data_IF_664835261554
#
_entry.id   IF_664835261554
#
_cell.length_a   1.000
_cell.length_b   1.000
_cell.length_c   1.000
_cell.angle_alpha   90.00
_cell.angle_beta   90.00
_cell.angle_gamma   90.00
#
_symmetry.space_group_name_H-M   'P 1'
#
loop_
_entity.id
_entity.type
_entity.pdbx_description
1 polymer ?
#
# COMPACT_ATOMS: atom_id res chain seq x y z
N UNK A 1 -20.74 -20.03 -9.97
CA UNK A 1 -19.56 -20.95 -9.28
C UNK A 1 -19.32 -20.64 -7.88
N UNK A 2 -19.01 -21.30 -7.22
CA UNK A 2 -18.48 -21.38 -5.89
C UNK A 2 -16.43 -21.22 -6.01
N UNK A 3 -15.99 -20.65 -4.98
CA UNK A 3 -14.28 -20.43 -5.14
C UNK A 3 -13.97 -21.89 -4.36
N UNK A 4 -12.43 -22.09 -4.64
CA UNK A 4 -11.96 -23.72 -4.61
C UNK A 4 -11.59 -23.00 -3.19
N UNK A 5 -10.45 -22.19 -2.87
CA UNK A 5 -9.91 -21.47 -1.43
C UNK A 5 -9.96 -20.34 -1.65
N UNK A 6 -9.57 -19.85 -0.72
CA UNK A 6 -9.40 -18.02 -0.65
C UNK A 6 -8.15 -17.69 -1.12
N UNK A 7 -8.37 -16.69 -2.19
CA UNK A 7 -7.05 -16.31 -2.74
C UNK A 7 -6.01 -15.81 -1.59
N UNK A 8 -4.44 -15.84 -2.06
CA UNK A 8 -3.38 -15.68 -1.46
C UNK A 8 -2.32 -15.48 -2.69
N UNK A 9 -0.83 -15.44 -2.08
CA UNK A 9 0.49 -15.24 -2.97
C UNK A 9 0.61 -16.58 -3.68
N UNK A 10 0.54 -17.43 -3.10
CA UNK A 10 1.06 -18.91 -3.70
C UNK A 10 -0.09 -19.54 -4.43
N UNK A 11 -1.34 -19.04 -4.77
CA UNK A 11 -2.22 -19.37 -5.49
C UNK A 11 -1.45 -18.44 -6.85
N UNK A 12 -1.66 -17.00 -6.56
CA UNK A 12 -1.14 -16.24 -7.33
C UNK A 12 0.23 -16.49 -8.36
N UNK A 13 1.13 -16.91 -7.78
CA UNK A 13 2.37 -17.75 -8.42
C UNK A 13 1.99 -18.54 -9.37
N UNK A 14 1.27 -19.85 -8.44
CA UNK A 14 0.83 -20.88 -10.07
C UNK A 14 0.02 -20.38 -10.79
N UNK A 15 -0.52 -19.31 -10.66
CA UNK A 15 -1.55 -19.00 -11.71
C UNK A 15 -1.01 -17.88 -13.00
N UNK A 16 0.51 -17.30 -12.06
CA UNK A 16 1.40 -16.44 -12.55
C UNK A 16 2.19 -17.48 -14.01
N UNK A 17 2.50 -18.82 -13.46
CA UNK A 17 3.05 -19.60 -14.08
C UNK A 17 2.72 -20.11 -15.23
N UNK A 18 1.02 -19.74 -15.23
CA UNK A 18 0.68 -20.90 -16.51
C UNK A 18 -0.90 -19.60 -16.87
N UNK A 19 -1.09 -18.60 -16.76
CA UNK A 19 -1.89 -17.56 -17.27
C UNK A 19 -1.27 -16.93 -18.63
N UNK A 20 -2.22 -16.54 -19.13
CA UNK A 20 -2.37 -15.59 -20.57
C UNK A 20 -1.10 -15.21 -20.97
N UNK A 21 -0.23 -15.61 -21.97
CA UNK A 21 1.26 -14.94 -21.91
C UNK A 21 0.75 -13.68 -22.91
N UNK A 22 1.41 -12.46 -22.41
CA UNK A 22 1.27 -11.16 -22.68
C UNK A 22 2.01 -10.42 -22.94
N UNK A 23 2.56 -9.57 -23.41
CA UNK A 23 3.66 -8.08 -23.57
C UNK A 23 3.73 -7.27 -22.18
N UNK A 24 4.12 -6.51 -22.02
CA UNK A 24 4.02 -5.30 -21.17
C UNK A 24 3.43 -4.24 -21.97
N UNK A 25 4.02 -3.84 -23.52
CA UNK A 25 3.47 -3.08 -24.34
C UNK A 25 1.74 -3.21 -24.10
N UNK A 26 1.42 -4.64 -24.84
CA UNK A 26 0.07 -4.94 -24.80
C UNK A 26 -0.53 -4.77 -23.57
N UNK A 27 -0.33 -5.10 -22.37
CA UNK A 27 -1.15 -4.64 -21.28
C UNK A 27 -0.91 -3.11 -20.91
N UNK A 28 -0.15 -2.44 -21.02
CA UNK A 28 0.25 -1.10 -20.67
C UNK A 28 -0.63 0.11 -21.80
N UNK A 29 -0.59 -0.26 -23.05
CA UNK A 29 -0.68 0.57 -23.86
C UNK A 29 -2.16 0.15 -24.51
N UNK A 30 -2.29 -0.82 -24.34
CA UNK A 30 -3.93 -1.69 -24.87
C UNK A 30 -5.14 -2.27 -23.84
N UNK A 31 -4.39 -3.10 -23.12
CA UNK A 31 -5.60 -3.87 -22.02
C UNK A 31 -5.95 -2.90 -20.98
N UNK A 32 -5.08 -1.90 -20.64
CA UNK A 32 -5.42 -0.96 -19.31
C UNK A 32 -6.17 -0.11 -20.22
N UNK A 33 -5.88 0.60 -20.62
CA UNK A 33 -6.58 1.97 -20.33
C UNK A 33 -7.59 1.74 -21.82
N UNK A 34 -7.57 0.48 -22.61
CA UNK A 34 -9.03 0.21 -23.06
C UNK A 34 -10.20 -0.14 -22.56
N UNK A 35 -9.98 -1.29 -21.42
CA UNK A 35 -10.87 -1.88 -20.31
C UNK A 35 -11.32 -0.30 -19.81
N UNK A 36 -9.91 0.61 -18.90
CA UNK A 36 -10.53 1.97 -18.88
C UNK A 36 -11.30 2.71 -18.58
N UNK A 37 -11.13 2.95 -20.19
CA UNK A 37 -11.91 3.79 -20.94
C UNK A 37 -13.19 3.20 -21.50
N UNK A 38 -13.63 1.75 -21.45
CA UNK A 38 -14.71 1.39 -21.72
C UNK A 38 -15.48 1.58 -20.66
N UNK A 39 -14.84 0.93 -19.11
CA UNK A 39 -15.72 0.89 -17.96
C UNK A 39 -16.12 2.44 -17.53
N UNK A 40 -15.60 3.48 -17.94
CA UNK A 40 -15.84 5.23 -17.79
C UNK A 40 -17.30 5.25 -18.60
N UNK A 41 -17.17 4.94 -19.76
CA UNK A 41 -18.31 5.04 -20.81
C UNK A 41 -19.31 4.53 -20.35
N UNK A 42 -19.30 2.82 -19.56
CA UNK A 42 -20.81 1.73 -19.55
C UNK A 42 -21.00 2.22 -18.47
N UNK A 43 -20.23 2.83 -17.45
CA UNK A 43 -21.07 3.13 -16.01
C UNK A 43 -21.53 4.87 -16.02
N UNK A 44 -21.33 5.27 -17.35
CA UNK A 44 -21.11 7.20 -17.56
C UNK A 44 -20.45 7.55 -16.31
N UNK A 45 -19.03 7.65 -15.83
CA UNK A 45 -18.73 8.23 -15.00
C UNK A 45 -18.38 9.29 -15.13
N UNK A 46 -18.48 10.69 -14.04
CA UNK A 46 -18.18 11.86 -14.33
C UNK A 46 -18.41 12.57 -13.10
N UNK A 47 -16.90 13.19 -12.67
CA UNK A 47 -17.00 13.18 -10.94
C UNK A 47 -17.12 14.90 -11.08
N UNK A 48 -17.49 15.30 -12.18
CA UNK A 48 -17.57 16.93 -12.21
C UNK A 48 -16.33 17.48 -11.41
N UNK A 49 -16.68 18.39 -11.09
CA UNK A 49 -15.45 19.41 -9.78
C UNK A 49 -15.49 18.60 -8.28
N UNK A 50 -15.91 17.55 -7.86
CA UNK A 50 -16.09 17.32 -6.61
C UNK A 50 -14.66 16.78 -6.50
N UNK A 51 -14.24 17.06 -5.19
CA UNK A 51 -12.92 16.24 -4.51
C UNK A 51 -13.77 15.20 -4.33
N UNK A 52 -14.65 15.24 -2.78
CA UNK A 52 -15.55 14.32 -2.31
C UNK A 52 -16.99 14.03 -2.94
N UNK A 53 -17.41 12.83 -3.46
CA UNK A 53 -18.23 12.55 -3.82
C UNK A 53 -18.89 12.75 -2.75
N UNK A 54 -20.77 13.30 -3.24
CA UNK A 54 -21.85 13.45 -2.66
C UNK A 54 -22.74 12.12 -3.15
N UNK A 55 -22.90 11.88 -4.68
CA UNK A 55 -23.93 11.22 -5.37
C UNK A 55 -23.13 9.61 -5.39
N UNK A 56 -24.62 8.67 -4.38
CA UNK A 56 -23.80 7.43 -4.28
C UNK A 56 -24.39 6.49 -5.16
N UNK A 57 -24.91 7.24 -6.11
CA UNK A 57 -25.33 6.54 -7.17
C UNK A 57 -23.58 6.25 -8.64
N UNK A 58 -23.49 7.75 -8.71
CA UNK A 58 -22.41 7.71 -8.60
C UNK A 58 -20.51 6.99 -8.42
N UNK A 59 -20.60 6.57 -6.94
CA UNK A 59 -19.98 5.83 -6.26
C UNK A 59 -19.96 4.58 -6.31
N UNK A 60 -21.26 4.24 -5.98
CA UNK A 60 -21.61 2.47 -6.50
C UNK A 60 -21.19 2.21 -8.37
N UNK A 61 -21.44 3.01 -9.28
CA UNK A 61 -21.17 2.85 -10.67
C UNK A 61 -19.73 2.80 -10.37
N UNK A 62 -19.10 3.76 -9.79
CA UNK A 62 -17.49 3.80 -9.74
C UNK A 62 -16.98 2.33 -9.18
N UNK A 63 -17.34 1.73 -7.92
CA UNK A 63 -17.11 0.35 -7.32
C UNK A 63 -17.33 -0.69 -8.08
N UNK A 64 -18.44 -0.79 -8.82
CA UNK A 64 -18.85 -1.71 -9.75
C UNK A 64 -17.62 -1.50 -10.96
N UNK A 65 -17.51 -0.76 -11.90
CA UNK A 65 -16.45 -0.38 -12.42
C UNK A 65 -15.24 -0.87 -11.95
N UNK A 66 -14.42 -0.04 -10.90
CA UNK A 66 -13.22 -0.69 -10.24
C UNK A 66 -13.20 -2.78 -9.85
N UNK A 67 -14.15 -3.05 -9.65
CA UNK A 67 -14.53 -4.38 -9.60
C UNK A 67 -14.36 -5.33 -10.65
N UNK A 68 -14.67 -4.81 -11.95
CA UNK A 68 -15.21 -4.92 -13.35
C UNK A 68 -13.87 -5.33 -14.03
N UNK A 69 -12.93 -4.03 -13.80
CA UNK A 69 -11.44 -3.91 -14.08
C UNK A 69 -10.67 -4.85 -13.71
N UNK A 70 -10.64 -5.17 -12.41
CA UNK A 70 -10.23 -5.85 -11.94
C UNK A 70 -10.25 -7.53 -12.11
N UNK A 71 -11.64 -8.21 -11.98
CA UNK A 71 -12.35 -9.18 -12.89
C UNK A 71 -11.46 -9.72 -14.44
N UNK A 72 -11.78 -8.65 -15.04
CA UNK A 72 -11.91 -8.58 -16.74
C UNK A 72 -10.59 -8.23 -16.99
N UNK A 73 -9.55 -7.59 -16.28
CA UNK A 73 -8.32 -7.45 -16.93
C UNK A 73 -7.30 -8.44 -15.75
N UNK A 74 -7.52 -8.75 -14.82
CA UNK A 74 -6.51 -9.36 -13.82
C UNK A 74 -5.21 -8.74 -13.22
N UNK A 75 -3.73 -9.09 -13.56
CA UNK A 75 -3.19 -8.91 -12.98
C UNK A 75 -1.62 -9.26 -13.81
N UNK A 76 -0.94 -8.39 -14.15
CA UNK A 76 0.06 -8.33 -14.67
C UNK A 76 1.09 -9.48 -14.00
N UNK A 77 1.90 -10.30 -14.56
CA UNK A 77 3.58 -10.72 -13.69
C UNK A 77 4.15 -10.66 -14.50
N UNK A 78 5.21 -9.40 -14.15
CA UNK A 78 6.49 -9.18 -15.25
C UNK A 78 7.51 -9.92 -15.09
N UNK A 79 7.72 -10.69 -14.48
CA UNK A 79 8.80 -11.65 -14.11
C UNK A 79 8.59 -13.06 -15.11
N UNK A 80 7.37 -13.74 -15.14
CA UNK A 80 6.41 -14.87 -16.51
C UNK A 80 6.19 -13.89 -17.57
N UNK A 81 5.60 -12.63 -17.49
CA UNK A 81 4.77 -12.06 -18.82
C UNK A 81 3.65 -12.91 -19.27
N UNK A 82 3.06 -12.57 -18.05
CA UNK A 82 2.12 -13.10 -17.89
C UNK A 82 0.90 -12.92 -17.21
N UNK A 83 -0.89 -12.75 -17.24
CA UNK A 83 -1.49 -12.19 -16.60
C UNK A 83 -2.07 -13.75 -15.42
N UNK A 84 -2.31 -13.14 -14.71
CA UNK A 84 -3.13 -13.89 -13.12
C UNK A 84 -4.84 -12.90 -13.41
N UNK A 85 -5.42 -14.05 -13.38
CA UNK A 85 -6.95 -13.93 -13.39
C UNK A 85 -7.85 -14.33 -11.92
N UNK A 86 -8.64 -13.65 -12.10
CA UNK A 86 -9.54 -13.80 -10.89
C UNK A 86 -11.02 -14.44 -11.30
N UNK A 87 -11.56 -15.13 -10.33
CA UNK A 87 -13.26 -15.15 -10.16
C UNK A 87 -13.96 -14.41 -9.42
N UNK A 88 -15.19 -13.80 -9.80
CA UNK A 88 -15.57 -12.60 -9.15
C UNK A 88 -16.09 -13.31 -7.85
N UNK A 89 -16.37 -15.16 -7.43
CA UNK A 89 -16.53 -15.34 -6.02
C UNK A 89 -14.89 -14.94 -5.27
N UNK A 90 -13.94 -15.42 -6.02
CA UNK A 90 -13.30 -14.89 -5.16
C UNK A 90 -12.29 -13.31 -4.42
N UNK A 91 -13.12 -12.71 -5.81
CA UNK A 91 -12.77 -11.18 -5.10
C UNK A 91 -13.84 -10.98 -3.83
N UNK A 92 -15.16 -11.40 -4.08
CA UNK A 92 -16.10 -11.10 -3.03
C UNK A 92 -15.45 -11.98 -1.64
N UNK A 93 -14.69 -13.07 -1.97
CA UNK A 93 -14.40 -13.86 -0.49
C UNK A 93 -13.20 -12.70 -0.10
N UNK A 94 -12.19 -11.95 -1.09
CA UNK A 94 -11.45 -11.28 0.00
C UNK A 94 -11.76 -9.78 0.43
N UNK A 95 -12.81 -9.58 -0.33
CA UNK A 95 -13.66 -8.26 0.02
C UNK A 95 -14.61 -8.04 1.31
N UNK A 96 -15.19 -9.59 1.61
CA UNK A 96 -15.73 -9.97 2.71
C UNK A 96 -15.59 -10.33 4.20
N UNK A 97 -14.00 -10.56 4.26
CA UNK A 97 -13.32 -11.33 5.07
C UNK A 97 -12.34 -10.19 5.42
N UNK A 98 -12.55 -8.98 5.52
CA UNK A 98 -11.33 -8.02 5.24
C UNK A 98 -10.61 -7.82 6.94
N UNK A 99 -9.61 -7.17 6.81
CA UNK A 99 -9.23 -6.91 8.47
C UNK A 99 -9.46 -5.52 9.27
N UNK A 100 -10.71 -5.89 10.21
CA UNK A 100 -11.68 -4.86 10.58
C UNK A 100 -10.70 -3.45 11.25
N UNK A 101 -9.69 -4.28 12.27
CA UNK A 101 -9.15 -3.05 13.22
C UNK A 101 -7.88 -3.56 13.40
N UNK A 102 -6.97 -2.90 13.90
CA UNK A 102 -5.46 -3.54 14.06
C UNK A 102 -4.99 -2.43 15.22
N UNK A 103 -3.63 -2.38 15.94
CA UNK A 103 -3.10 -1.85 16.59
C UNK A 103 -1.67 -1.43 16.23
N UNK A 104 -1.16 -0.67 15.98
CA UNK A 104 -0.29 0.00 15.37
C UNK A 104 0.83 0.48 16.90
N UNK A 105 2.28 0.17 16.71
CA UNK A 105 3.10 0.46 18.10
C UNK A 105 3.00 -0.44 19.23
N UNK A 106 3.30 -0.26 20.79
CA UNK A 106 3.17 -0.78 21.84
C UNK A 106 3.50 -0.19 23.05
N UNK A 107 2.65 -0.42 24.10
CA UNK A 107 2.71 0.45 25.82
C UNK A 107 1.64 1.50 25.16
N UNK A 108 2.70 2.70 25.84
CA UNK A 108 1.71 4.11 26.33
C UNK A 108 2.17 4.63 24.75
N UNK A 109 2.76 4.44 23.26
CA UNK A 109 2.55 4.82 22.31
C UNK A 109 1.73 4.03 21.21
N UNK A 110 1.24 3.05 21.51
CA UNK A 110 0.41 2.24 20.25
C UNK A 110 -0.55 3.16 19.91
N UNK A 111 -1.14 3.03 19.20
CA UNK A 111 -2.52 3.74 18.53
C UNK A 111 -3.12 2.29 17.75
N UNK A 112 -4.39 2.72 17.64
CA UNK A 112 -5.93 1.82 17.07
C UNK A 112 -6.18 2.42 15.79
N UNK A 113 -5.71 1.24 14.88
CA UNK A 113 -6.47 2.00 13.61
C UNK A 113 -7.65 1.38 13.21
N UNK A 114 -8.28 2.37 12.93
CA UNK A 114 -9.83 1.78 12.53
C UNK A 114 -10.74 1.91 11.19
N UNK A 115 -11.44 1.62 10.68
CA UNK A 115 -12.17 2.24 9.89
C UNK A 115 -12.78 3.80 10.10
N UNK A 116 -12.64 4.80 9.32
CA UNK A 116 -13.41 5.90 9.10
C UNK A 116 -14.32 6.33 8.19
N UNK A 117 -15.21 6.97 8.05
CA UNK A 117 -16.36 6.98 7.15
C UNK A 117 -16.14 8.57 6.37
N UNK A 118 -16.96 8.98 5.40
CA UNK A 118 -17.19 10.31 4.60
C UNK A 118 -17.35 11.55 5.80
N UNK A 119 -16.67 12.36 6.62
CA UNK A 119 -16.89 12.80 7.12
C UNK A 119 -17.03 12.97 8.42
N UNK A 120 -16.08 11.50 8.86
CA UNK A 120 -16.36 11.31 10.10
C UNK A 120 -15.25 12.41 11.28
N UNK A 121 -16.01 12.54 12.12
CA UNK A 121 -15.39 13.39 13.01
C UNK A 121 -14.22 13.06 13.86
N UNK A 122 -13.67 11.72 13.94
CA UNK A 122 -12.40 11.22 13.95
C UNK A 122 -11.37 11.92 13.39
N UNK A 123 -10.09 12.20 14.04
CA UNK A 123 -8.97 12.82 13.51
C UNK A 123 -8.80 11.10 12.66
N UNK A 124 -7.83 11.13 11.34
CA UNK A 124 -7.53 10.07 11.11
C UNK A 124 -5.72 9.99 11.93
N UNK A 125 -5.21 8.76 11.50
CA UNK A 125 -3.99 8.27 12.39
C UNK A 125 -3.11 9.18 11.50
N UNK A 126 -2.03 10.03 12.09
CA UNK A 126 -1.19 10.31 11.10
C UNK A 126 0.18 9.89 11.64
N UNK A 127 0.39 9.15 10.09
CA UNK A 127 1.94 8.80 9.92
C UNK A 127 3.01 9.74 9.25
N UNK A 128 3.75 10.52 10.67
CA UNK A 128 4.89 11.14 9.71
C UNK A 128 6.32 10.58 9.53
N UNK A 129 6.91 11.51 8.64
CA UNK A 129 8.06 10.90 8.68
C UNK A 129 9.11 11.34 7.13
N UNK A 130 9.91 10.64 7.18
CA UNK A 130 10.75 11.68 5.24
C UNK A 130 10.04 10.38 4.25
N UNK A 131 9.31 9.45 4.50
CA UNK A 131 7.84 9.16 3.22
C UNK A 131 9.23 8.50 1.72
N UNK A 132 9.94 7.56 2.33
CA UNK A 132 10.76 7.31 1.60
C UNK A 132 12.08 8.07 1.10
N UNK A 133 11.53 9.21 1.44
CA UNK A 133 12.73 10.15 0.91
C UNK A 133 14.35 9.55 1.29
N UNK A 134 15.49 10.08 0.27
CA UNK A 134 16.62 9.98 1.16
C UNK A 134 17.36 10.67 1.59
N UNK A 135 17.61 9.97 2.46
CA UNK A 135 18.44 10.85 4.30
C UNK A 135 19.88 10.19 4.77
N UNK A 136 20.71 10.94 4.73
CA UNK A 136 22.13 11.10 4.62
C UNK A 136 22.32 10.44 6.43
N UNK A 137 23.38 9.59 6.14
CA UNK A 137 23.63 8.39 7.71
C UNK A 137 23.64 9.54 9.04
N UNK A 138 23.95 10.43 8.82
CA UNK A 138 24.55 11.24 10.03
C UNK A 138 23.37 12.18 10.48
N UNK A 139 22.12 12.40 9.80
CA UNK A 139 21.06 12.91 10.03
C UNK A 139 20.02 12.06 9.92
N UNK A 140 19.93 10.55 10.36
CA UNK A 140 19.42 9.82 9.94
C UNK A 140 18.62 9.40 11.51
N UNK A 141 18.58 9.90 12.54
CA UNK A 141 18.22 9.71 13.97
C UNK A 141 17.25 11.29 13.65
N UNK A 142 18.62 12.24 13.85
CA UNK A 142 17.75 13.01 14.12
C UNK A 142 16.48 13.96 13.05
N UNK A 143 16.66 13.72 11.71
CA UNK A 143 15.50 14.13 10.90
C UNK A 143 14.14 12.78 11.54
N UNK A 144 14.00 11.55 11.72
CA UNK A 144 13.31 10.91 12.28
C UNK A 144 12.69 11.13 13.65
N UNK A 145 13.59 11.90 14.48
CA UNK A 145 13.31 12.25 16.19
C UNK A 145 12.32 13.92 15.47
N UNK A 146 12.55 14.34 14.67
CA UNK A 146 11.81 15.65 14.41
C UNK A 146 10.47 14.95 13.97
N UNK A 147 10.11 13.75 14.00
CA UNK A 147 8.54 13.41 13.69
C UNK A 147 8.27 13.11 14.73
N UNK A 148 8.81 12.21 15.48
CA UNK A 148 8.53 11.80 16.99
C UNK A 148 8.32 12.76 17.94
N UNK A 149 9.37 13.68 18.25
CA UNK A 149 9.25 14.94 19.17
C UNK A 149 7.49 15.85 18.78
N UNK A 150 7.03 15.59 17.63
CA UNK A 150 5.96 16.07 17.14
C UNK A 150 4.49 15.29 18.12
N UNK A 151 3.64 15.80 18.99
CA UNK A 151 2.61 15.02 19.31
C UNK A 151 1.71 15.07 18.16
N UNK A 152 1.65 15.41 17.34
CA UNK A 152 0.33 15.45 16.40
C UNK A 152 0.81 14.25 15.55
N UNK A 153 1.98 13.38 15.24
CA UNK A 153 2.70 12.78 14.67
C UNK A 153 2.20 11.09 15.56
N UNK A 154 1.11 10.27 15.11
CA UNK A 154 1.24 9.14 15.84
C UNK A 154 2.06 8.11 15.40
N UNK A 155 2.34 7.84 14.15
CA UNK A 155 3.59 6.58 13.86
C UNK A 155 4.76 7.46 12.70
N UNK A 156 5.19 6.45 12.72
CA UNK A 156 6.57 6.92 12.06
C UNK A 156 6.29 6.08 10.11
N UNK A 157 6.44 7.12 9.14
CA UNK A 157 7.36 6.27 8.28
C UNK A 157 8.79 6.59 7.36
N UNK A 158 9.51 5.74 7.47
CA UNK A 158 10.67 5.93 7.29
C UNK A 158 11.04 6.68 6.48
N UNK A 159 12.19 6.96 5.95
CA UNK A 159 13.22 7.41 5.15
C UNK A 159 14.23 6.59 4.79
N UNK A 160 14.70 6.37 4.00
CA UNK A 160 15.84 5.67 2.95
C UNK A 160 17.35 6.07 3.70
N UNK A 161 17.79 5.14 4.22
CA UNK A 161 19.42 5.54 4.45
C UNK A 161 20.31 5.37 3.53
N UNK A 162 21.14 6.97 2.65
CA UNK A 162 21.58 6.93 1.63
C UNK A 162 22.86 6.18 1.76
N UNK A 163 23.49 5.78 2.90
CA UNK A 163 24.50 4.80 3.12
C UNK A 163 24.19 4.20 4.74
N UNK A 164 25.16 3.27 4.96
CA UNK A 164 25.38 2.70 6.32
C UNK A 164 26.43 2.11 6.29
N UNK A 165 27.37 2.44 7.53
CA UNK A 165 28.58 2.55 7.79
C UNK A 165 29.47 3.34 6.02
N UNK A 166 29.01 4.42 5.91
CA UNK A 166 29.27 4.95 5.15
C UNK A 166 30.16 4.58 3.69
N UNK A 167 28.23 3.03 3.60
CA UNK A 167 28.72 2.76 2.00
C UNK A 167 27.43 2.27 1.62
N UNK A 168 26.91 2.74 -0.08
CA UNK A 168 25.43 2.45 -0.39
C UNK A 168 25.33 1.20 0.02
N UNK A 169 23.55 0.73 0.44
CA UNK A 169 22.82 0.10 0.32
C UNK A 169 22.47 -0.63 -0.97
N UNK A 170 23.54 -1.45 -1.79
CA UNK A 170 23.37 -1.82 -3.23
C UNK A 170 21.84 -2.97 -2.72
N UNK A 171 21.40 -3.34 -3.87
CA UNK A 171 20.86 -4.33 -3.68
C UNK A 171 21.15 -5.70 -3.86
N UNK A 172 21.14 -6.53 -3.06
CA UNK A 172 21.74 -7.81 -3.25
C UNK A 172 23.29 -7.80 -2.36
N UNK A 173 23.45 -6.54 -1.57
CA UNK A 173 24.55 -7.01 -1.14
C UNK A 173 24.39 -7.00 0.25
N UNK A 174 25.96 -7.07 1.27
CA UNK A 174 25.36 -7.48 2.67
C UNK A 174 25.31 -6.05 3.17
N UNK A 175 24.59 -5.33 2.50
CA UNK A 175 24.94 -3.62 3.47
C UNK A 175 23.33 -3.11 2.70
N UNK A 176 22.68 -3.86 2.06
CA UNK A 176 20.72 -3.80 2.21
C UNK A 176 20.43 -4.53 3.10
N UNK A 177 21.13 -5.70 3.17
CA UNK A 177 20.64 -6.45 4.81
C UNK A 177 20.92 -5.86 5.82
N UNK A 178 22.28 -5.36 5.88
CA UNK A 178 22.48 -4.47 7.05
C UNK A 178 21.71 -2.57 7.40
N UNK A 179 21.48 -2.31 5.98
CA UNK A 179 20.55 -1.29 5.85
C UNK A 179 18.87 -1.91 6.77
N UNK A 180 18.46 -2.77 6.03
CA UNK A 180 17.49 -3.11 6.51
C UNK A 180 16.80 -3.11 7.69
N UNK A 181 17.94 -3.93 8.54
CA UNK A 181 17.69 -4.19 10.11
C UNK A 181 18.21 -2.57 10.79
N UNK A 182 19.25 -1.86 10.15
CA UNK A 182 19.53 -0.92 11.07
C UNK A 182 18.81 0.38 10.96
N UNK A 183 17.75 0.56 9.86
CA UNK A 183 16.73 1.54 9.62
C UNK A 183 15.66 1.95 10.96
N UNK A 184 14.88 0.82 10.89
CA UNK A 184 14.02 0.60 12.06
C UNK A 184 14.98 0.71 13.63
N UNK A 185 15.57 0.52 13.56
CA UNK A 185 16.51 0.27 14.94
C UNK A 185 16.92 1.86 15.40
N UNK A 186 17.30 2.48 14.35
CA UNK A 186 17.71 3.93 14.16
C UNK A 186 16.25 4.34 14.63
N UNK A 187 15.48 4.35 13.91
CA UNK A 187 14.13 5.42 14.06
C UNK A 187 13.53 4.97 15.25
N UNK A 188 13.65 3.73 15.88
CA UNK A 188 12.91 3.37 17.40
C UNK A 188 13.87 4.11 18.25
N UNK A 189 15.60 3.97 18.35
CA UNK A 189 16.07 4.98 19.02
C UNK A 189 15.83 6.62 18.97
N UNK A 190 15.62 7.00 18.20
CA UNK A 190 15.00 8.13 18.06
C UNK A 190 13.78 8.63 18.50
N UNK A 191 12.69 7.30 18.43
CA UNK A 191 11.58 7.69 19.18
C UNK A 191 11.43 7.56 20.12
N UNK A 192 12.33 6.37 20.91
CA UNK A 192 12.77 6.79 22.25
C UNK A 192 13.62 8.07 22.83
N UNK A 193 14.64 7.90 22.60
CA UNK A 193 15.04 10.07 22.65
C UNK A 193 14.23 11.18 22.46
N UNK A 194 12.91 10.51 22.06
CA UNK A 194 11.74 11.26 21.92
C UNK A 194 10.56 11.01 23.03
N UNK A 195 10.91 9.77 23.61
CA UNK A 195 10.13 9.71 24.98
C UNK A 195 9.32 9.03 24.54
N UNK A 196 8.83 8.47 23.51
CA UNK A 196 7.61 7.83 22.67
C UNK A 196 8.83 6.17 22.22
N UNK A 197 9.37 5.49 22.82
CA UNK A 197 9.88 4.50 22.91
C UNK A 197 9.00 3.43 21.83
N UNK A 198 7.93 3.33 22.44
CA UNK A 198 6.25 2.02 21.67
C UNK A 198 6.26 2.63 20.48
N UNK A 199 6.63 3.75 19.54
CA UNK A 199 5.77 4.17 18.31
C UNK A 199 6.01 3.04 17.18
N UNK A 200 4.57 3.27 16.40
CA UNK A 200 4.59 2.13 15.78
C UNK A 200 5.54 2.68 14.29
N UNK A 201 6.17 1.61 13.17
CA UNK A 201 6.83 1.91 12.11
C UNK A 201 6.50 1.66 10.86
#
# INVERSE_FOLDING_TARGET
MTFARSLDCFEFYERAKKGEKMTQDDWDLMTIPMKAMELKQKYNLDFKNEFVPTDKDMMENLFKAGFEMLLECGIFCTDTSRVVKYTEAEIWDALNNVQKEFTLGTGRDAVRVQKRSVGDKRKPIVQGGPTGSPISEDMFMPVHMSYALEKEVDTIVNGVMMTVRGKPPIPKSPYEVLAAKTETRLIKNAAAMAGRPGMGI
#
